data_IF_400106200133
#
_entry.id   IF_400106200133
#
_cell.length_a   1.000
_cell.length_b   1.000
_cell.length_c   1.000
_cell.angle_alpha   90.00
_cell.angle_beta   90.00
_cell.angle_gamma   90.00
#
_symmetry.space_group_name_H-M   'P 1'
#
loop_
_entity.id
_entity.type
_entity.pdbx_description
1 polymer ?
#
# COMPACT_ATOMS: atom_id res chain seq x y z
N UNK A 1 27.92 7.94 -22.00
CA UNK A 1 27.21 6.88 -21.00
C UNK A 1 25.42 7.78 -20.32
N UNK A 2 24.64 7.66 -20.66
CA UNK A 2 23.50 8.52 -20.09
C UNK A 2 23.05 7.68 -18.42
N UNK A 3 23.47 8.29 -17.69
CA UNK A 3 23.25 7.93 -15.99
C UNK A 3 21.50 8.15 -16.17
N UNK A 4 20.62 7.24 -16.19
CA UNK A 4 19.21 7.29 -15.59
C UNK A 4 19.39 7.60 -13.42
N UNK A 5 19.14 9.02 -13.34
CA UNK A 5 19.07 9.13 -12.02
C UNK A 5 17.89 8.67 -11.65
N UNK A 6 17.61 7.21 -10.92
CA UNK A 6 16.34 7.05 -10.33
C UNK A 6 16.09 7.80 -9.39
N UNK A 7 15.61 9.04 -8.86
CA UNK A 7 14.80 9.62 -7.89
C UNK A 7 13.99 8.72 -6.89
N UNK A 8 14.77 8.06 -5.96
CA UNK A 8 13.52 7.76 -5.05
C UNK A 8 13.19 8.42 -4.50
N UNK A 9 11.55 7.97 -4.44
CA UNK A 9 10.59 8.87 -3.55
C UNK A 9 11.17 8.03 -2.05
N UNK A 10 11.76 8.69 -1.23
CA UNK A 10 12.29 8.32 -0.15
C UNK A 10 10.95 7.76 0.94
N UNK A 11 10.83 6.72 0.90
CA UNK A 11 9.56 6.33 1.85
C UNK A 11 10.04 5.19 2.93
N UNK A 12 10.08 5.18 3.86
CA UNK A 12 10.31 4.76 5.21
C UNK A 12 9.14 3.49 5.38
N UNK A 13 9.59 2.20 5.37
CA UNK A 13 8.54 1.03 5.47
C UNK A 13 9.62 0.09 5.76
N UNK A 14 9.01 -0.74 7.06
CA UNK A 14 9.42 -1.79 7.57
C UNK A 14 9.99 -2.83 6.08
N UNK A 15 11.14 -3.57 6.53
CA UNK A 15 11.88 -4.64 5.04
C UNK A 15 11.41 -5.57 5.23
N UNK A 16 11.18 -5.80 6.61
CA UNK A 16 10.18 -7.50 6.14
C UNK A 16 9.00 -7.60 7.60
N UNK A 17 8.16 -7.88 7.42
CA UNK A 17 7.17 -8.01 8.45
C UNK A 17 6.36 -9.82 8.28
N UNK A 18 6.14 -10.57 9.49
CA UNK A 18 6.04 -11.69 9.36
C UNK A 18 4.87 -12.16 9.77
N UNK A 19 3.87 -12.90 10.03
CA UNK A 19 2.82 -13.33 10.62
C UNK A 19 2.51 -14.77 10.44
N UNK A 20 1.43 -15.47 11.15
CA UNK A 20 1.44 -16.36 11.20
C UNK A 20 0.27 -16.66 9.94
N UNK A 21 -0.25 -17.86 9.69
CA UNK A 21 -1.50 -17.66 8.55
C UNK A 21 -2.77 -17.97 9.26
N UNK A 22 -3.58 -17.14 8.72
CA UNK A 22 -4.76 -16.73 9.23
C UNK A 22 -4.81 -15.93 10.28
N UNK A 23 -3.91 -14.91 10.21
CA UNK A 23 -3.65 -13.86 10.89
C UNK A 23 -3.41 -12.45 10.49
N UNK A 24 -4.12 -11.17 10.69
CA UNK A 24 -3.96 -10.00 9.87
C UNK A 24 -2.45 -9.39 10.19
N UNK A 25 -1.98 -8.65 9.19
CA UNK A 25 -0.95 -8.53 9.11
C UNK A 25 -1.06 -6.58 8.89
N UNK A 26 -0.06 -5.52 9.32
CA UNK A 26 -0.32 -4.11 9.04
C UNK A 26 1.13 -3.73 8.54
N UNK A 27 1.02 -3.58 7.40
CA UNK A 27 2.01 -2.89 7.07
C UNK A 27 2.53 -1.34 6.58
N UNK A 28 3.20 -0.99 6.94
CA UNK A 28 3.03 1.06 6.86
C UNK A 28 4.00 1.32 5.96
N UNK A 29 3.50 2.29 5.39
CA UNK A 29 4.91 3.64 4.80
C UNK A 29 4.33 4.43 5.48
N UNK A 30 5.96 5.43 5.59
CA UNK A 30 6.05 7.04 5.75
C UNK A 30 6.48 7.55 5.01
N UNK A 31 5.96 8.68 4.68
CA UNK A 31 6.59 9.66 3.24
C UNK A 31 7.36 10.88 3.88
N UNK A 32 8.40 11.06 3.98
CA UNK A 32 9.07 12.21 5.20
C UNK A 32 8.98 13.18 4.04
N UNK A 33 9.28 13.44 2.85
CA UNK A 33 9.73 14.46 2.10
C UNK A 33 8.71 14.59 1.04
N UNK A 34 7.45 14.40 1.32
CA UNK A 34 6.90 14.80 -0.01
C UNK A 34 5.29 15.25 0.81
N UNK A 35 5.24 16.03 0.60
CA UNK A 35 3.86 17.75 1.00
C UNK A 35 2.67 17.05 0.73
N UNK A 36 2.33 16.00 -0.32
CA UNK A 36 0.84 16.22 -0.83
C UNK A 36 0.87 14.61 -1.92
N UNK A 37 0.04 14.04 -1.12
CA UNK A 37 -0.16 12.70 -2.16
C UNK A 37 -1.52 12.75 -2.12
N UNK A 38 -2.36 12.91 -3.06
CA UNK A 38 -3.76 12.49 -3.67
C UNK A 38 -4.27 10.98 -2.91
N UNK A 39 -2.98 9.92 -3.43
CA UNK A 39 -3.29 8.65 -3.73
C UNK A 39 -1.98 7.94 -3.16
N UNK A 40 -2.34 6.67 -2.00
CA UNK A 40 -0.88 5.68 -1.81
C UNK A 40 -1.55 4.18 -3.26
N UNK A 41 -1.01 4.01 -3.66
CA UNK A 41 -1.12 2.07 -4.47
C UNK A 41 -0.16 1.55 -3.58
N UNK A 42 -1.34 -0.02 -3.34
CA UNK A 42 -0.03 -0.91 -2.66
C UNK A 42 -0.28 -1.93 -3.58
N UNK A 43 1.43 -2.72 -4.05
CA UNK A 43 1.11 -3.38 -5.08
C UNK A 43 2.00 -4.72 -4.33
N UNK A 44 1.45 -5.77 -4.91
CA UNK A 44 2.24 -6.81 -4.27
C UNK A 44 2.83 -7.71 -5.78
N UNK A 45 4.20 -8.04 -5.36
CA UNK A 45 4.95 -8.60 -6.26
C UNK A 45 5.56 -10.23 -5.65
N UNK A 46 5.18 -11.20 -6.39
CA UNK A 46 5.67 -12.76 -5.97
C UNK A 46 6.60 -12.93 -6.94
N UNK A 47 7.91 -14.20 -6.19
CA UNK A 47 9.06 -14.22 -7.11
C UNK A 47 8.71 -14.90 -8.44
N UNK A 48 9.36 -14.18 -9.67
CA UNK A 48 9.11 -14.72 -10.61
C UNK A 48 8.03 -13.79 -11.56
N UNK A 49 7.06 -13.06 -10.87
CA UNK A 49 5.77 -12.69 -11.57
C UNK A 49 6.00 -11.08 -11.83
N UNK A 50 5.04 -10.24 -12.33
CA UNK A 50 5.31 -8.56 -12.12
C UNK A 50 4.57 -8.34 -11.09
N UNK A 51 4.37 -6.84 -10.82
CA UNK A 51 3.47 -6.20 -10.04
C UNK A 51 2.35 -6.35 -10.38
N UNK A 52 1.32 -7.08 -9.15
CA UNK A 52 -0.41 -7.14 -8.73
C UNK A 52 -0.96 -5.98 -8.22
N UNK A 53 -1.71 -5.51 -8.52
CA UNK A 53 -2.00 -3.86 -7.69
C UNK A 53 -3.22 -4.90 -6.41
N UNK A 54 -2.61 -4.22 -4.96
CA UNK A 54 -3.93 -4.60 -4.13
C UNK A 54 -4.97 -3.67 -3.78
N UNK A 55 -4.43 -2.75 -3.27
CA UNK A 55 -5.55 -1.66 -3.21
C UNK A 55 -5.02 -0.19 -3.53
N UNK A 56 -5.94 1.07 -2.86
CA UNK A 56 -5.44 2.29 -3.10
C UNK A 56 -5.76 2.73 -2.05
N UNK A 57 -5.17 3.85 -1.46
CA UNK A 57 -5.87 4.71 -0.15
C UNK A 57 -6.21 6.09 -0.38
N UNK A 58 -6.97 6.85 -1.45
CA UNK A 58 -7.13 8.36 -1.07
C UNK A 58 -6.96 9.32 -0.46
N UNK A 59 -6.43 10.05 -0.07
CA UNK A 59 -6.31 11.46 0.69
C UNK A 59 -7.52 11.79 0.89
N UNK A 60 -8.24 12.05 2.40
CA UNK A 60 -9.28 12.46 2.87
C UNK A 60 -10.59 11.05 2.61
N UNK A 61 -10.16 9.96 2.12
CA UNK A 61 -11.28 9.10 2.43
C UNK A 61 -11.62 8.91 4.01
N UNK A 62 -13.06 8.32 4.22
CA UNK A 62 -13.05 7.84 5.33
C UNK A 62 -13.66 6.41 5.06
N UNK A 63 -13.26 5.82 6.66
CA UNK A 63 -13.87 4.32 6.62
C UNK A 63 -15.07 4.17 6.96
N UNK A 64 -15.42 3.69 5.82
CA UNK A 64 -17.01 3.22 5.94
C UNK A 64 -17.41 2.22 7.29
N UNK A 65 -17.90 2.61 7.80
CA UNK A 65 -18.13 1.77 8.77
C UNK A 65 -19.10 0.48 8.80
N UNK A 66 -18.19 -0.38 8.89
CA UNK A 66 -18.89 -2.13 8.47
C UNK A 66 -20.68 -1.68 8.28
N UNK A 67 -20.71 -2.32 7.43
CA UNK A 67 -22.08 -2.03 6.64
C UNK A 67 -23.72 -2.11 7.24
N UNK A 68 -24.42 -1.10 7.07
CA UNK A 68 -25.41 -1.27 7.49
C UNK A 68 -26.11 -1.53 6.24
N UNK A 69 -26.26 -3.13 6.45
CA UNK A 69 -27.56 -3.89 5.69
C UNK A 69 -26.78 -5.16 4.70
N UNK A 70 -27.26 -6.20 5.48
CA UNK A 70 -27.02 -7.63 4.46
C UNK A 70 -28.22 -7.30 3.30
N UNK A 71 -27.71 -7.70 2.38
CA UNK A 71 -28.83 -8.66 1.22
C UNK A 71 -28.71 -9.91 1.76
N UNK A 72 -29.75 -10.07 2.43
CA UNK A 72 -30.27 -11.86 2.04
C UNK A 72 -31.40 -11.60 0.77
N UNK A 73 -30.85 -12.40 0.06
CA UNK A 73 -31.41 -12.86 -1.50
C UNK A 73 -33.26 -13.21 -0.70
#
# INVERSE_FOLDING_TARGET
LSTVTVARAQVQQEPLAETTEGTDISINCSHLHIQSYEQVLWYRQLPGRGPAFLVSTLKGSKDVPAPPGRLSV
#
